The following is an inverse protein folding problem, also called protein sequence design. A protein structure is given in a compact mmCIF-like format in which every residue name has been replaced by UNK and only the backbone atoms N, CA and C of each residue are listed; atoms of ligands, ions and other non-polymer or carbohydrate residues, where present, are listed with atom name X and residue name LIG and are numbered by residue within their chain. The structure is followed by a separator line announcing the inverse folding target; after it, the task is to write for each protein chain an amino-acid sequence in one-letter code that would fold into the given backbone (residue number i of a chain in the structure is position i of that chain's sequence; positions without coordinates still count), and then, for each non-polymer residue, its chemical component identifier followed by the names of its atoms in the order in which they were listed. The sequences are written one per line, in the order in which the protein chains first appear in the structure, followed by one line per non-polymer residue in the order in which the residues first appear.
data_IF_144438717991
#
_entry.id   IF_144438717991
#
_cell.length_a   1.000
_cell.length_b   1.000
_cell.length_c   1.000
_cell.angle_alpha   90.00
_cell.angle_beta   90.00
_cell.angle_gamma   90.00
#
_symmetry.space_group_name_H-M   'P 1'
#
loop_
_entity.id
_entity.type
_entity.pdbx_description
1 polymer ?
#
# COMPACT_ATOMS: atom_id res chain seq x y z
N UNK A 1 21.72 7.99 -16.33
CA UNK A 1 21.04 7.10 -14.95
C UNK A 1 21.59 5.36 -15.45
N UNK A 2 21.81 4.49 -14.14
CA UNK A 2 21.77 3.16 -14.69
C UNK A 2 20.62 2.64 -15.35
N UNK A 3 20.53 1.27 -16.19
CA UNK A 3 19.64 0.98 -16.95
C UNK A 3 19.46 -0.19 -15.93
N UNK A 4 18.35 -0.54 -15.49
CA UNK A 4 17.68 -1.27 -14.35
C UNK A 4 16.06 -1.38 -14.87
N UNK A 5 15.74 -3.00 -14.37
CA UNK A 5 14.77 -3.25 -14.94
C UNK A 5 13.53 -2.68 -13.91
N UNK A 6 12.26 -2.45 -14.40
CA UNK A 6 10.75 -2.00 -13.56
C UNK A 6 10.89 -2.24 -12.31
N UNK A 7 11.09 -3.55 -12.31
CA UNK A 7 10.55 -4.32 -10.94
C UNK A 7 11.86 -3.37 -10.06
N UNK A 8 13.04 -3.49 -9.98
CA UNK A 8 13.96 -2.98 -9.57
C UNK A 8 13.76 -1.14 -9.48
N UNK A 9 13.47 -0.73 -10.48
CA UNK A 9 13.09 0.99 -9.96
C UNK A 9 11.65 0.95 -9.41
N UNK A 10 10.78 0.58 -9.47
CA UNK A 10 9.59 0.46 -8.43
C UNK A 10 9.88 -0.05 -6.99
N UNK A 11 10.70 -1.06 -6.60
CA UNK A 11 11.47 -1.16 -5.47
C UNK A 11 11.71 -0.45 -4.83
N UNK A 12 12.96 0.49 -5.73
CA UNK A 12 13.71 1.39 -5.46
C UNK A 12 13.17 2.92 -4.86
N UNK A 13 11.69 3.41 -5.47
CA UNK A 13 10.89 4.15 -5.11
C UNK A 13 10.20 3.96 -3.83
N UNK A 14 9.69 2.43 -3.54
CA UNK A 14 8.89 2.15 -2.33
C UNK A 14 9.95 2.28 -1.32
N UNK A 15 11.36 1.89 -1.39
CA UNK A 15 12.13 1.92 -0.32
C UNK A 15 12.30 3.51 -0.02
N UNK A 16 12.80 4.37 -0.86
CA UNK A 16 13.14 5.79 -0.90
C UNK A 16 11.45 6.21 0.11
N UNK A 17 10.18 5.77 -0.40
CA UNK A 17 9.36 6.52 0.50
C UNK A 17 8.95 5.90 1.76
N UNK A 18 9.86 4.90 2.01
CA UNK A 18 10.10 3.79 3.22
C UNK A 18 10.61 4.66 4.49
N UNK A 19 12.08 5.13 3.63
CA UNK A 19 12.99 5.45 4.31
C UNK A 19 13.05 6.85 4.84
N UNK A 20 11.74 7.36 4.09
CA UNK A 20 11.60 8.94 3.99
C UNK A 20 10.97 9.53 5.57
N UNK A 21 9.83 8.58 5.37
CA UNK A 21 8.42 9.13 5.97
C UNK A 21 8.05 7.65 6.97
N UNK A 22 8.12 7.39 8.18
CA UNK A 22 8.17 6.16 9.80
C UNK A 22 6.44 6.25 9.38
N UNK A 23 5.32 7.20 8.79
CA UNK A 23 3.94 7.04 8.45
C UNK A 23 3.67 6.16 7.77
N UNK A 24 4.72 5.99 6.53
CA UNK A 24 4.93 5.37 5.32
C UNK A 24 4.82 2.96 6.15
N UNK A 25 3.71 2.41 5.37
CA UNK A 25 3.94 1.60 5.32
C UNK A 25 3.17 0.19 4.21
N UNK A 26 3.42 -0.52 4.06
CA UNK A 26 3.09 -1.20 3.09
C UNK A 26 1.85 -2.78 3.57
N UNK A 27 0.42 -2.63 2.94
CA UNK A 27 0.18 -3.95 3.33
C UNK A 27 -0.16 -4.45 1.76
N UNK A 28 -0.41 -5.92 1.58
CA UNK A 28 -1.04 -6.47 0.74
C UNK A 28 -0.84 -7.93 0.87
N UNK A 29 -1.25 -8.88 -0.28
CA UNK A 29 -1.22 -10.27 0.11
C UNK A 29 0.11 -11.10 -0.18
N UNK A 30 0.93 -11.60 0.52
CA UNK A 30 2.20 -12.24 0.36
C UNK A 30 3.77 -11.33 -0.07
N UNK A 31 3.48 -9.99 0.42
CA UNK A 31 4.66 -9.21 0.20
C UNK A 31 5.45 -8.98 1.37
N UNK A 32 5.52 -9.47 2.23
CA UNK A 32 6.14 -10.07 3.80
C UNK A 32 7.17 -11.05 3.19
N UNK A 33 6.82 -11.96 3.77
CA UNK A 33 7.22 -13.58 4.21
C UNK A 33 7.77 -14.40 2.84
N UNK A 34 6.43 -14.16 1.68
CA UNK A 34 6.93 -14.48 0.73
C UNK A 34 7.69 -13.66 -0.54
N UNK A 35 8.19 -12.55 0.31
CA UNK A 35 8.86 -11.52 -0.92
C UNK A 35 8.10 -10.71 -1.95
N UNK A 36 6.56 -11.21 -2.09
CA UNK A 36 6.07 -10.37 -3.31
C UNK A 36 5.93 -11.35 -4.45
N UNK A 37 4.40 -11.52 -5.08
CA UNK A 37 4.43 -12.23 -6.04
C UNK A 37 5.67 -11.84 -7.56
N UNK A 38 5.51 -11.00 -7.68
CA UNK A 38 6.65 -10.29 -8.87
C UNK A 38 7.85 -9.84 -7.90
N UNK A 39 8.78 -10.42 -6.91
CA UNK A 39 9.80 -9.87 -6.23
C UNK A 39 10.13 -8.64 -5.93
N UNK A 40 9.15 -7.58 -6.33
CA UNK A 40 9.02 -6.06 -5.66
C UNK A 40 9.59 -5.67 -4.58
N UNK A 41 8.95 -6.44 -3.67
CA UNK A 41 9.01 -6.10 -2.39
C UNK A 41 9.82 -6.78 -1.67
N UNK A 42 10.91 -7.81 -2.19
CA UNK A 42 11.83 -8.87 -1.84
C UNK A 42 12.71 -8.27 -0.52
N UNK A 43 12.99 -8.78 0.07
CA UNK A 43 13.82 -8.44 1.97
C UNK A 43 13.47 -7.60 2.24
N UNK A 44 12.30 -6.53 1.95
CA UNK A 44 11.67 -5.22 2.73
C UNK A 44 11.07 -5.96 4.36
N UNK A 45 10.29 -6.77 4.49
CA UNK A 45 10.12 -7.62 5.69
C UNK A 45 11.11 -7.48 6.39
N UNK A 46 12.56 -8.64 6.29
CA UNK A 46 13.68 -8.28 6.88
C UNK A 46 14.71 -7.18 7.33
N UNK A 47 13.91 -6.04 6.46
CA UNK A 47 15.08 -4.29 6.75
C UNK A 47 13.94 -3.44 7.43
N UNK A 48 12.54 -3.50 7.13
CA UNK A 48 11.84 -2.77 7.54
C UNK A 48 10.82 -3.14 8.90
N UNK A 49 10.79 -4.30 9.01
CA UNK A 49 10.22 -5.47 9.99
C UNK A 49 8.63 -5.54 9.76
N UNK A 50 8.29 -6.41 10.56
CA UNK A 50 6.67 -6.78 10.64
C UNK A 50 5.20 -5.00 10.77
N UNK A 51 6.32 -4.13 11.09
CA UNK A 51 5.38 -3.14 11.25
C UNK A 51 5.10 -2.07 10.03
N UNK A 52 6.14 -2.53 9.61
CA UNK A 52 6.52 -1.47 8.14
C UNK A 52 5.97 -2.23 6.67
N UNK A 53 5.76 -3.48 6.95
CA UNK A 53 5.59 -4.26 5.73
C UNK A 53 4.76 -5.30 6.38
N UNK A 54 3.71 -5.34 6.02
CA UNK A 54 2.16 -6.53 6.82
C UNK A 54 1.91 -7.28 5.56
N UNK A 55 1.77 -8.22 6.05
CA UNK A 55 1.07 -9.44 4.79
C UNK A 55 -0.51 -9.13 5.13
N UNK A 56 -1.57 -9.22 4.55
CA UNK A 56 -2.90 -9.20 4.25
C UNK A 56 -3.48 -10.90 4.47
N UNK A 57 -4.89 -10.86 4.75
CA UNK A 57 -5.63 -11.78 4.61
C UNK A 57 -5.79 -11.86 2.63
N UNK A 58 -6.73 -12.36 2.37
CA UNK A 58 -6.93 -12.71 0.94
C UNK A 58 -8.12 -12.17 0.57
N UNK A 59 -8.04 -10.95 0.59
CA UNK A 59 -9.42 -10.08 0.61
C UNK A 59 -9.37 -8.16 0.33
N UNK A 60 -9.37 -8.37 -0.94
CA UNK A 60 -8.73 -6.66 -1.13
C UNK A 60 -9.91 -5.59 -0.67
N UNK A 61 -11.26 -5.99 -0.32
CA UNK A 61 -11.82 -4.80 0.31
C UNK A 61 -11.22 -4.58 2.21
N UNK A 62 -10.76 -5.30 2.60
CA UNK A 62 -10.47 -5.26 3.63
C UNK A 62 -8.69 -4.68 3.76
N UNK A 63 -8.05 -4.50 3.01
CA UNK A 63 -7.08 -4.06 2.40
C UNK A 63 -6.61 -3.04 1.88
N UNK A 64 -7.92 -2.33 0.86
CA UNK A 64 -7.61 -1.31 0.95
C UNK A 64 -8.90 -0.37 2.10
N UNK A 65 -9.46 -0.96 2.78
CA UNK A 65 -10.29 -0.51 3.89
C UNK A 65 -9.80 0.06 5.16
N UNK A 66 -8.66 -0.89 5.22
CA UNK A 66 -7.85 -0.85 6.43
C UNK A 66 -6.70 0.31 6.07
N UNK A 67 -6.10 0.50 4.45
CA UNK A 67 -5.36 1.29 4.41
C UNK A 67 -6.16 2.79 4.35
N UNK A 68 -7.33 3.16 4.15
CA UNK A 68 -8.45 4.35 3.87
C UNK A 68 -8.40 4.54 5.71
N UNK A 69 -8.83 3.54 6.23
CA UNK A 69 -8.41 3.83 7.96
C UNK A 69 -7.36 4.19 8.60
N UNK A 70 -6.06 3.52 8.00
CA UNK A 70 -4.78 3.81 8.51
C UNK A 70 -4.07 5.58 7.83
N UNK A 71 -4.59 6.05 6.94
CA UNK A 71 -5.28 7.39 6.27
C UNK A 71 -5.46 8.05 6.97
N UNK A 72 -7.07 7.90 7.27
CA UNK A 72 -7.48 8.90 8.23
C UNK A 72 -6.93 9.21 9.54
N UNK A 73 -6.25 8.09 10.09
CA UNK A 73 -5.49 7.95 10.99
C UNK A 73 -3.97 9.05 11.30
N UNK A 74 -3.96 9.47 9.84
CA UNK A 74 -2.64 10.22 9.77
C UNK A 74 -1.62 9.13 9.11
N UNK A 75 -1.42 8.07 8.99
CA UNK A 75 -0.45 7.33 8.51
C UNK A 75 -0.58 7.53 6.54
N UNK A 76 0.38 6.75 6.09
CA UNK A 76 0.37 6.97 4.45
C UNK A 76 0.49 5.50 3.85
N UNK A 77 -0.37 4.86 3.84
CA UNK A 77 0.02 3.26 3.43
C UNK A 77 0.08 3.52 1.48
N UNK A 78 0.63 2.25 1.39
CA UNK A 78 1.19 1.92 0.44
C UNK A 78 0.11 0.53 0.52
N UNK A 79 -0.74 0.30 -0.51
CA UNK A 79 -1.31 -1.14 -1.10
C UNK A 79 -0.91 -1.88 -2.34
N UNK A 80 -0.44 -2.76 -2.00
CA UNK A 80 -0.34 -3.85 -3.20
C UNK A 80 -1.52 -4.76 -3.29
N UNK A 81 -2.30 -4.79 -4.61
CA UNK A 81 -3.02 -5.65 -4.78
C UNK A 81 -2.75 -6.24 -5.89
N UNK A 82 -2.73 -8.00 -6.02
CA UNK A 82 -1.92 -9.14 -6.57
C UNK A 82 -2.10 -8.44 -7.92
N UNK A 83 -2.85 -8.45 -8.24
CA UNK A 83 -3.35 -8.10 -9.85
C UNK A 83 -4.66 -7.34 -9.99
N UNK A 84 -4.43 -6.32 -10.81
CA UNK A 84 -5.54 -5.45 -11.22
C UNK A 84 -6.78 -5.69 -11.47
N UNK A 85 -7.01 -7.10 -11.98
CA UNK A 85 -8.52 -8.24 -11.84
C UNK A 85 -9.12 -7.80 -10.80
N UNK A 86 -8.42 -7.93 -9.43
CA UNK A 86 -8.73 -7.79 -8.10
C UNK A 86 -9.33 -6.64 -7.42
N UNK A 87 -8.80 -5.40 -8.24
CA UNK A 87 -9.11 -4.76 -8.01
C UNK A 87 -10.32 -4.22 -7.76
N UNK A 88 -11.67 -5.07 -8.80
CA UNK A 88 -12.88 -4.93 -8.31
C UNK A 88 -13.57 -5.33 -7.30
N UNK A 89 -12.95 -6.37 -6.48
CA UNK A 89 -13.32 -6.87 -5.16
C UNK A 89 -13.32 -5.33 -3.88
N UNK A 90 -12.68 -4.70 -4.70
CA UNK A 90 -12.30 -3.32 -3.60
C UNK A 90 -12.85 -1.83 -4.19
N UNK A 91 -13.55 -2.18 -4.99
CA UNK A 91 -14.06 -1.05 -5.62
C UNK A 91 -14.76 -0.46 -4.50
N UNK A 92 -15.81 -0.27 -3.84
CA UNK A 92 -16.53 0.44 -3.33
C UNK A 92 -15.64 0.86 -2.00
N UNK A 93 -14.89 0.17 -1.78
CA UNK A 93 -13.93 1.06 -0.84
C UNK A 93 -13.17 2.43 -1.77
N UNK A 94 -12.42 2.00 -3.07
CA UNK A 94 -12.21 2.81 -3.62
C UNK A 94 -12.92 4.01 -3.81
N UNK A 95 -13.96 3.68 -4.50
CA UNK A 95 -14.90 5.24 -5.08
C UNK A 95 -15.62 5.14 -4.00
N UNK A 96 -16.08 4.36 -3.34
CA UNK A 96 -16.97 5.56 -2.12
C UNK A 96 -16.57 5.91 -0.98
N UNK A 97 -15.41 5.49 -0.51
CA UNK A 97 -14.50 5.64 0.30
C UNK A 97 -13.29 6.32 0.15
N UNK A 98 -12.29 5.93 0.04
CA UNK A 98 -10.79 6.52 -0.71
C UNK A 98 -10.87 7.77 -1.70
N UNK A 99 -11.79 7.76 -2.68
CA UNK A 99 -12.06 9.15 -3.31
C UNK A 99 -12.76 9.94 -2.92
N UNK A 100 -13.73 9.86 -2.34
CA UNK A 100 -14.95 10.95 -1.39
C UNK A 100 -14.87 11.33 -0.37
N UNK A 101 -13.81 10.56 0.56
CA UNK A 101 -14.30 11.16 1.76
C UNK A 101 -13.57 12.18 2.51
N UNK A 102 -12.42 13.09 1.32
CA UNK A 102 -11.90 14.32 1.46
C UNK A 102 -12.98 14.78 1.16
N UNK A 103 -13.86 14.84 0.22
CA UNK A 103 -15.08 15.70 -0.25
C UNK A 103 -16.36 15.94 0.48
N UNK A 104 -16.55 14.29 0.94
CA UNK A 104 -17.80 14.56 1.94
C UNK A 104 -17.65 14.54 2.96
N UNK A 105 -16.31 14.93 3.77
CA UNK A 105 -16.01 15.97 4.68
C UNK A 105 -15.84 17.31 4.92
N UNK A 106 -15.75 17.68 3.65
CA UNK A 106 -15.79 19.24 3.54
C UNK A 106 -14.47 19.52 3.59
N UNK A 107 -13.21 18.58 3.31
CA UNK A 107 -11.81 18.93 3.54
C UNK A 107 -11.53 18.35 5.12
N UNK A 108 -12.25 18.17 5.65
CA UNK A 108 -11.96 17.83 7.45
C UNK A 108 -11.18 16.41 7.32
N UNK A 109 -11.05 15.41 7.04
CA UNK A 109 -10.47 14.39 6.41
C UNK A 109 -9.31 14.64 5.15
N UNK A 110 -8.51 13.70 5.00
CA UNK A 110 -7.71 13.32 3.95
C UNK A 110 -7.09 11.83 3.98
N UNK A 111 -6.93 11.30 2.85
CA UNK A 111 -6.89 10.01 2.62
C UNK A 111 -5.58 9.80 1.91
N UNK A 112 -4.43 10.30 2.25
CA UNK A 112 -3.11 9.96 1.38
C UNK A 112 -2.47 8.69 1.42
N UNK A 113 -3.26 8.00 0.72
CA UNK A 113 -2.33 6.71 -0.16
C UNK A 113 -2.14 6.03 -1.36
N UNK A 114 -1.16 5.22 -1.55
CA UNK A 114 -1.44 4.61 -2.86
C UNK A 114 -1.56 3.37 -2.97
#
# INVERSE_FOLDING_TARGET
MPEIIIREAIAQGLREALDEDDRVFMLGEDIGAYDGAYAVTRGFLKQYGPDRIRDTPISESVIVGAAVGAALAGLRPIVEIMTINFTLLAIDQIVNHAAKLRYMSNGQFTVPMM
#
